data_IF_219366439426
#
_entry.id   IF_219366439426
#
_cell.length_a   1.000
_cell.length_b   1.000
_cell.length_c   1.000
_cell.angle_alpha   90.00
_cell.angle_beta   90.00
_cell.angle_gamma   90.00
#
_symmetry.space_group_name_H-M   'P 1'
#
loop_
_entity.id
_entity.type
_entity.pdbx_description
1 polymer ?
#
# COMPACT_ATOMS: atom_id res chain seq x y z
N UNK A 1 1.79 -32.46 13.69
CA UNK A 1 0.77 -33.93 13.97
C UNK A 1 1.32 -34.68 15.44
N UNK A 2 1.31 -35.94 15.78
CA UNK A 2 1.48 -36.47 16.91
C UNK A 2 3.00 -36.29 17.12
N UNK A 3 3.95 -36.34 15.96
CA UNK A 3 5.28 -36.21 15.86
C UNK A 3 6.00 -35.10 16.04
N UNK A 4 4.98 -33.52 16.18
CA UNK A 4 5.46 -32.44 16.21
C UNK A 4 5.66 -31.59 14.89
N UNK A 5 5.35 -32.16 13.96
CA UNK A 5 5.37 -31.46 12.42
C UNK A 5 4.53 -30.72 12.45
N UNK A 6 4.81 -29.67 11.85
CA UNK A 6 3.28 -27.87 11.44
C UNK A 6 2.56 -28.97 10.10
N UNK A 7 1.01 -28.57 10.57
CA UNK A 7 0.47 -29.23 9.10
C UNK A 7 0.87 -28.73 8.47
N UNK A 8 0.68 -29.36 7.26
CA UNK A 8 0.80 -29.04 6.18
C UNK A 8 0.34 -27.76 5.81
N UNK A 9 -0.89 -28.21 6.03
CA UNK A 9 -1.68 -26.43 5.39
C UNK A 9 -0.95 -25.22 6.34
N UNK A 10 -0.57 -25.08 7.34
CA UNK A 10 0.49 -24.16 7.84
C UNK A 10 1.90 -24.02 7.23
N UNK A 11 2.15 -25.25 7.03
CA UNK A 11 3.20 -24.38 5.69
C UNK A 11 3.15 -23.96 4.98
N UNK A 12 1.39 -24.30 3.87
CA UNK A 12 1.72 -23.42 2.66
C UNK A 12 1.16 -22.26 3.11
N UNK A 13 0.25 -21.87 4.49
CA UNK A 13 0.15 -20.52 4.50
C UNK A 13 1.00 -19.87 4.62
N UNK A 14 2.08 -20.42 5.34
CA UNK A 14 3.43 -19.66 5.96
C UNK A 14 4.28 -19.15 4.85
N UNK A 15 4.37 -20.24 3.85
CA UNK A 15 4.69 -20.42 2.74
C UNK A 15 4.46 -19.27 1.66
N UNK A 16 3.30 -19.03 1.57
CA UNK A 16 2.33 -17.71 1.05
C UNK A 16 2.76 -16.19 1.90
N UNK A 17 2.86 -16.49 2.90
CA UNK A 17 3.39 -14.92 4.01
C UNK A 17 4.53 -14.51 3.88
N UNK A 18 5.68 -15.63 3.53
CA UNK A 18 6.41 -15.25 3.10
C UNK A 18 7.28 -14.82 2.03
N UNK A 19 6.84 -15.35 1.32
CA UNK A 19 6.18 -14.75 -0.16
C UNK A 19 6.09 -13.31 -0.15
N UNK A 20 4.63 -12.97 -0.03
CA UNK A 20 4.31 -11.47 0.41
C UNK A 20 5.33 -10.53 1.41
N UNK A 21 5.95 -11.08 2.20
CA UNK A 21 7.02 -10.55 3.31
C UNK A 21 8.62 -10.32 2.47
N UNK A 22 8.81 -11.36 1.45
CA UNK A 22 9.97 -10.75 1.00
C UNK A 22 9.69 -9.33 0.11
N UNK A 23 8.68 -9.24 -0.60
CA UNK A 23 9.06 -7.87 -1.19
C UNK A 23 8.31 -6.78 -0.63
N UNK A 24 7.81 -6.99 0.51
CA UNK A 24 6.37 -5.89 1.31
C UNK A 24 7.00 -5.50 2.90
N UNK A 25 8.10 -6.07 3.43
CA UNK A 25 8.52 -6.41 4.62
C UNK A 25 8.80 -4.73 5.15
N UNK A 26 9.38 -3.93 4.18
CA UNK A 26 9.77 -2.50 4.62
C UNK A 26 8.21 -1.85 5.27
N UNK A 27 6.90 -2.24 4.97
CA UNK A 27 5.66 -1.26 5.43
C UNK A 27 5.22 -2.47 6.79
N UNK A 28 6.01 -3.23 6.91
CA UNK A 28 5.72 -3.64 8.48
C UNK A 28 7.19 -3.66 9.70
N UNK A 29 8.59 -3.85 9.01
CA UNK A 29 9.35 -3.79 10.33
C UNK A 29 10.08 -2.63 10.34
N UNK A 30 9.96 -2.09 11.74
CA UNK A 30 9.73 -0.62 11.87
C UNK A 30 8.96 -0.18 12.02
N UNK A 31 8.04 -0.13 11.48
CA UNK A 31 7.00 0.68 11.25
C UNK A 31 5.92 0.47 12.06
N UNK A 32 4.96 1.91 12.51
CA UNK A 32 3.82 2.35 13.53
C UNK A 32 2.87 2.44 13.38
N UNK A 33 2.10 3.13 14.07
CA UNK A 33 0.84 3.91 13.32
C UNK A 33 1.34 5.16 12.87
N UNK A 34 0.72 5.07 11.46
CA UNK A 34 1.13 6.45 10.31
C UNK A 34 0.12 7.70 10.60
N UNK A 35 -0.88 7.84 11.93
CA UNK A 35 -1.41 8.98 12.14
C UNK A 35 -2.40 9.69 11.15
N UNK A 36 -3.05 9.11 10.47
CA UNK A 36 -4.15 9.46 9.38
C UNK A 36 -5.43 8.65 9.46
N UNK A 37 -6.17 8.77 8.31
CA UNK A 37 -7.09 8.25 8.48
C UNK A 37 -7.57 7.05 7.84
N UNK A 38 -8.11 6.09 8.22
CA UNK A 38 -8.00 4.67 8.11
C UNK A 38 -8.85 4.84 6.31
N UNK A 39 -8.29 4.09 5.46
CA UNK A 39 -8.81 4.44 4.15
C UNK A 39 -9.68 3.10 3.89
N UNK A 40 -10.88 3.68 3.15
CA UNK A 40 -11.98 2.24 2.78
C UNK A 40 -11.53 0.91 2.29
N UNK A 41 -10.34 1.11 1.42
CA UNK A 41 -9.84 -0.14 0.21
C UNK A 41 -8.44 -0.54 1.67
N UNK A 42 -8.39 -0.69 2.90
CA UNK A 42 -7.30 -1.33 3.38
C UNK A 42 -6.74 -0.65 5.20
N UNK A 43 -5.28 -0.12 4.95
CA UNK A 43 -4.52 0.38 5.94
C UNK A 43 -3.62 1.06 5.88
N UNK A 44 -2.72 1.66 6.49
CA UNK A 44 -1.91 2.84 6.65
C UNK A 44 -0.77 2.27 7.88
N UNK A 45 0.31 1.66 7.26
CA UNK A 45 1.32 1.75 8.12
C UNK A 45 2.22 3.25 7.68
N UNK A 46 3.56 3.41 8.84
CA UNK A 46 4.13 4.31 8.41
C UNK A 46 5.83 3.97 9.30
N UNK A 47 6.97 4.53 8.31
CA UNK A 47 8.16 4.31 9.01
C UNK A 47 8.81 5.98 8.39
N UNK A 48 9.32 6.80 9.46
CA UNK A 48 9.63 7.87 9.70
C UNK A 48 9.09 8.87 8.35
N UNK A 49 9.56 9.28 7.33
CA UNK A 49 8.85 9.85 6.67
C UNK A 49 8.07 9.30 5.26
N UNK A 50 8.13 8.02 5.80
CA UNK A 50 7.19 6.81 4.49
C UNK A 50 6.27 6.48 4.88
N UNK A 51 4.75 6.41 4.27
CA UNK A 51 4.17 5.95 4.11
C UNK A 51 3.36 4.88 3.69
N UNK A 52 3.19 3.85 3.96
CA UNK A 52 2.36 2.63 3.27
C UNK A 52 1.22 2.12 3.03
N UNK A 53 0.27 2.59 2.14
CA UNK A 53 -1.08 1.94 1.84
C UNK A 53 -0.96 0.60 1.53
N UNK A 54 -1.43 0.08 2.29
CA UNK A 54 -1.81 -1.38 2.16
C UNK A 54 -3.12 -1.56 1.55
N UNK A 55 -3.35 -1.97 0.63
CA UNK A 55 -4.44 -2.03 -0.62
C UNK A 55 -4.71 -3.13 -0.63
N UNK A 56 -6.31 -3.64 0.20
CA UNK A 56 -6.34 -5.18 0.11
C UNK A 56 -7.59 -5.24 -0.68
N UNK A 57 -8.49 -4.00 -1.05
CA UNK A 57 -9.38 -4.06 -2.54
C UNK A 57 -8.88 -2.66 -3.29
N UNK A 58 -9.82 -3.55 -4.54
CA UNK A 58 -9.20 -2.03 -5.66
C UNK A 58 -10.29 -1.05 -5.02
N UNK A 59 -9.85 0.41 -6.08
CA UNK A 59 -10.76 1.62 -5.75
C UNK A 59 -10.99 1.64 -7.77
N UNK A 60 -12.27 2.04 -8.08
CA UNK A 60 -12.78 2.87 -8.84
C UNK A 60 -11.87 4.06 -9.17
N UNK A 61 -11.10 4.28 -10.61
CA UNK A 61 -10.60 5.44 -10.74
C UNK A 61 -9.16 5.24 -9.70
N UNK A 62 -8.75 7.05 -9.43
CA UNK A 62 -7.14 7.34 -9.20
C UNK A 62 -8.01 6.77 -7.41
N UNK A 63 -6.63 6.42 -6.92
CA UNK A 63 -6.94 6.22 -5.78
C UNK A 63 -6.51 6.85 -4.37
N UNK A 64 -7.53 7.92 -3.50
CA UNK A 64 -7.35 8.72 -2.88
C UNK A 64 -6.24 8.51 -1.82
N UNK A 65 -5.40 8.81 -1.38
CA UNK A 65 -4.41 8.84 0.04
C UNK A 65 -4.41 9.25 0.80
N UNK A 66 -5.57 9.52 1.63
CA UNK A 66 -6.26 10.33 2.55
C UNK A 66 -4.83 10.50 4.01
N UNK A 67 -5.14 11.92 3.98
CA UNK A 67 -4.60 12.10 5.17
C UNK A 67 -2.93 13.11 5.22
N UNK A 68 -2.35 12.93 3.50
CA UNK A 68 -1.37 13.54 3.55
C UNK A 68 -1.40 14.58 3.39
N UNK A 69 -0.25 15.69 3.31
CA UNK A 69 0.13 17.24 2.71
C UNK A 69 0.42 16.95 1.22
N UNK A 70 -0.69 17.17 0.58
CA UNK A 70 -0.24 16.91 -0.64
C UNK A 70 1.00 17.87 -1.54
N UNK A 71 1.17 19.02 -0.82
CA UNK A 71 2.60 19.15 -1.81
C UNK A 71 3.79 18.76 -1.04
N UNK A 72 3.89 18.02 0.03
CA UNK A 72 4.95 17.40 0.65
C UNK A 72 5.02 16.20 -0.23
N UNK A 73 4.27 15.43 -1.19
CA UNK A 73 4.40 14.47 -1.66
C UNK A 73 5.72 14.10 -2.54
N UNK A 74 6.62 13.66 -2.18
CA UNK A 74 8.24 13.64 -3.45
C UNK A 74 7.84 12.04 -4.39
N UNK A 75 6.90 11.24 -3.95
CA UNK A 75 6.91 10.24 -4.82
C UNK A 75 6.05 9.05 -3.95
N UNK A 76 5.39 8.13 -4.92
CA UNK A 76 4.67 6.99 -5.09
C UNK A 76 5.05 6.03 -5.67
N UNK A 77 5.43 5.09 -4.93
CA UNK A 77 6.10 3.74 -5.85
C UNK A 77 5.15 1.88 -5.25
N UNK A 78 4.88 1.33 -6.13
CA UNK A 78 4.74 0.12 -5.70
C UNK A 78 5.89 -0.79 -4.78
N UNK A 79 5.47 -1.08 -3.72
CA UNK A 79 6.49 -1.48 -2.65
C UNK A 79 7.51 -2.58 -3.41
N UNK A 80 6.49 -3.24 -4.01
CA UNK A 80 7.16 -5.22 -4.36
C UNK A 80 8.06 -4.75 -5.53
N UNK A 81 7.63 -3.96 -6.38
CA UNK A 81 8.02 -3.85 -7.89
C UNK A 81 9.16 -2.19 -8.09
N UNK A 82 9.07 -1.65 -7.27
CA UNK A 82 9.89 -0.36 -7.02
C UNK A 82 9.36 0.38 -8.26
N UNK A 83 8.00 -0.17 -8.94
CA UNK A 83 7.30 1.07 -9.95
C UNK A 83 7.07 2.49 -9.44
N UNK A 84 7.22 3.08 -10.39
CA UNK A 84 7.03 4.85 -9.59
C UNK A 84 5.00 4.79 -10.46
N UNK A 85 4.00 5.26 -9.00
CA UNK A 85 3.12 5.07 -9.72
C UNK A 85 2.96 6.66 -9.50
N UNK A 86 2.55 7.45 -10.82
CA UNK A 86 1.87 8.78 -11.19
C UNK A 86 1.03 9.39 -9.76
N UNK A 87 1.06 10.76 -9.76
CA UNK A 87 -0.07 11.46 -9.17
C UNK A 87 -1.37 11.52 -10.16
N UNK A 88 -2.37 11.65 -10.17
CA UNK A 88 -3.67 11.44 -10.56
C UNK A 88 -3.68 13.07 -11.07
N UNK A 89 -3.73 13.71 -12.24
CA UNK A 89 -3.81 15.01 -12.48
C UNK A 89 -5.57 14.68 -13.06
N UNK A 90 -6.34 13.24 -13.06
CA UNK A 90 -7.23 13.66 -13.47
C UNK A 90 -8.81 15.30 -13.20
N UNK A 91 -9.43 15.53 -14.03
CA UNK A 91 -10.42 16.26 -13.53
C UNK A 91 -11.77 15.53 -12.72
N UNK A 92 -11.70 14.21 -12.75
CA UNK A 92 -12.90 13.58 -11.80
C UNK A 92 -12.92 13.56 -10.49
N UNK A 93 -11.42 14.59 -9.92
CA UNK A 93 -11.08 14.63 -8.30
C UNK A 93 -10.69 16.42 -7.98
N UNK A 94 -11.20 17.13 -9.17
CA UNK A 94 -10.50 18.86 -8.78
C UNK A 94 -11.64 19.48 -7.85
N UNK A 95 -12.63 18.79 -7.46
CA UNK A 95 -13.26 19.60 -5.99
C UNK A 95 -12.45 18.69 -4.82
N UNK A 96 -11.74 17.73 -4.88
CA UNK A 96 -11.33 17.69 -3.48
C UNK A 96 -9.57 17.96 -3.87
N UNK A 97 -8.98 19.51 -3.81
CA UNK A 97 -7.83 20.14 -4.48
C UNK A 97 -6.92 19.49 -2.75
N UNK A 98 -6.87 18.94 -2.17
CA UNK A 98 -5.95 19.08 -1.03
C UNK A 98 -5.91 17.47 -0.72
N UNK A 99 -6.79 16.79 -1.75
CA UNK A 99 -6.38 15.33 -1.31
C UNK A 99 -5.16 14.80 -2.46
N UNK A 100 -4.16 13.75 -2.28
CA UNK A 100 -3.37 13.17 -3.26
C UNK A 100 -4.01 12.24 -3.84
N UNK A 101 -4.24 11.70 -5.21
CA UNK A 101 -4.41 10.45 -5.57
C UNK A 101 -3.16 9.88 -6.22
N UNK A 102 -3.43 8.82 -5.96
CA UNK A 102 -2.69 7.52 -6.77
C UNK A 102 -2.92 7.31 -8.22
N UNK A 103 -2.34 6.88 -9.21
CA UNK A 103 -2.86 6.55 -10.54
C UNK A 103 -2.65 5.36 -11.01
N UNK A 104 -3.15 4.68 -10.89
CA UNK A 104 -2.92 2.62 -10.78
C UNK A 104 -2.89 2.22 -12.11
N UNK A 105 -3.42 3.30 -13.12
CA UNK A 105 -3.76 2.96 -14.30
C UNK A 105 -5.47 2.11 -14.76
N UNK A 106 -5.49 2.21 -15.57
CA UNK A 106 -7.29 1.71 -16.22
C UNK A 106 -7.72 -0.02 -15.71
N UNK A 107 -6.64 -0.72 -14.99
CA UNK A 107 -6.38 -1.76 -15.23
C UNK A 107 -7.34 -2.13 -13.85
N UNK A 108 -8.44 -2.64 -13.83
CA UNK A 108 -9.17 -2.58 -12.39
C UNK A 108 -8.50 -3.80 -11.23
N UNK A 109 -7.48 -4.70 -11.95
CA UNK A 109 -7.25 -5.95 -10.84
C UNK A 109 -6.25 -5.00 -10.02
N UNK A 110 -5.68 -5.11 -8.90
CA UNK A 110 -4.51 -5.21 -8.45
C UNK A 110 -3.34 -5.77 -8.66
N UNK A 111 -1.96 -5.58 -8.85
CA UNK A 111 -0.99 -6.56 -9.26
C UNK A 111 -0.79 -7.50 -8.40
N UNK A 112 -1.20 -7.30 -6.80
CA UNK A 112 -1.05 -8.33 -6.00
C UNK A 112 -2.36 -8.33 -5.09
N UNK A 113 -3.07 -9.30 -4.81
CA UNK A 113 -4.96 -9.50 -5.07
C UNK A 113 -4.93 -9.94 -3.17
N UNK A 114 -3.73 -10.07 -2.81
CA UNK A 114 -4.06 -10.10 -1.36
C UNK A 114 -3.52 -8.75 -0.19
N UNK A 115 -2.41 -7.94 -0.62
CA UNK A 115 -2.13 -6.48 -0.33
C UNK A 115 -0.91 -6.23 -1.03
N UNK A 116 -1.81 -5.13 -2.01
CA UNK A 116 -1.09 -4.09 -2.54
C UNK A 116 -0.16 -3.26 -1.86
N UNK A 117 0.79 -2.98 -2.08
CA UNK A 117 1.34 -1.63 -1.21
C UNK A 117 1.95 -0.31 -1.70
N UNK A 118 1.35 0.62 -1.74
CA UNK A 118 1.98 1.72 -2.09
C UNK A 118 3.01 2.45 -0.94
N UNK A 119 4.17 2.74 -1.51
CA UNK A 119 4.62 3.22 -0.49
C UNK A 119 4.95 5.04 -1.31
N UNK A 120 4.52 6.10 -0.47
CA UNK A 120 4.71 7.37 -0.14
C UNK A 120 5.70 7.43 0.40
N UNK A 121 6.93 8.33 -0.26
CA UNK A 121 7.69 9.33 0.29
C UNK A 121 7.37 10.57 0.74
N UNK A 122 7.51 11.30 1.75
CA UNK A 122 7.29 12.78 1.67
C UNK A 122 8.66 13.42 1.94
N UNK A 123 8.63 14.35 1.73
CA UNK A 123 9.78 15.72 1.95
C UNK A 123 9.66 16.06 3.95
N UNK A 124 11.15 16.00 3.81
CA UNK A 124 11.42 16.34 5.34
C UNK A 124 10.56 17.79 6.06
#
# INVERSE_FOLDING_TARGET
>A
DVYGNIPEESVEILSQIGKWMKRNHDSIYGCGIANVPKPDYGRVTRKGNKYYFHMFENTIGPVPLMGLEKNKVKKIRALASGYEIPISTSWVHSDYPDIVFANLGPNPLLPDNIDYVLEVEMED
#
